data_IF_111525465394
#
_entry.id   IF_111525465394
#
_cell.length_a   1.000
_cell.length_b   1.000
_cell.length_c   1.000
_cell.angle_alpha   90.00
_cell.angle_beta   90.00
_cell.angle_gamma   90.00
#
_symmetry.space_group_name_H-M   'P 1'
#
loop_
_entity.id
_entity.type
_entity.pdbx_description
1 polymer ?
#
# COMPACT_ATOMS: atom_id res chain seq x y z
N UNK A 1 45.24 9.63 -6.32
CA UNK A 1 43.97 9.14 -6.37
C UNK A 1 43.79 8.36 -5.85
N UNK A 2 42.98 8.59 -4.51
CA UNK A 2 42.29 6.89 -3.49
C UNK A 2 40.63 7.68 -3.72
N UNK A 3 39.84 7.18 -4.31
CA UNK A 3 38.95 6.77 -4.06
C UNK A 3 38.30 6.29 -3.44
N UNK A 4 37.96 6.43 -1.81
CA UNK A 4 37.25 5.17 -0.90
C UNK A 4 35.98 5.10 -1.55
N UNK A 5 35.21 3.47 -2.29
CA UNK A 5 34.20 3.44 -2.34
C UNK A 5 33.77 2.94 -0.52
N UNK A 6 32.48 3.82 -0.41
CA UNK A 6 31.81 3.45 0.93
C UNK A 6 30.80 2.61 0.29
N UNK A 7 30.85 1.06 -0.22
CA UNK A 7 29.74 0.09 0.11
C UNK A 7 29.93 0.18 1.80
N UNK A 8 29.01 0.29 2.16
CA UNK A 8 28.49 -0.55 3.61
C UNK A 8 27.66 -1.45 3.50
N UNK A 9 28.32 -2.77 3.83
CA UNK A 9 27.40 -4.09 3.77
C UNK A 9 26.43 -4.46 4.32
N UNK A 10 25.79 -3.25 5.19
CA UNK A 10 24.76 -2.47 6.03
C UNK A 10 23.87 -1.42 4.98
N UNK A 11 23.82 -1.10 3.87
CA UNK A 11 22.95 -0.31 3.04
C UNK A 11 23.41 -1.06 1.22
N UNK A 12 22.60 -2.16 1.34
CA UNK A 12 22.44 -2.80 -0.14
C UNK A 12 21.88 -1.64 -1.06
N UNK A 13 22.54 -2.05 -2.24
CA UNK A 13 22.13 -1.45 -3.66
C UNK A 13 20.64 -1.31 -3.49
N UNK A 14 20.07 0.02 -3.38
CA UNK A 14 18.86 -0.13 -3.74
C UNK A 14 18.48 -0.10 -5.44
N UNK A 15 18.25 -1.32 -5.61
CA UNK A 15 18.05 -1.67 -6.91
C UNK A 15 16.57 -1.60 -7.71
N UNK A 16 16.19 -0.97 -8.43
CA UNK A 16 14.46 -0.76 -9.24
C UNK A 16 14.70 -1.09 -10.95
N UNK A 17 13.61 -1.54 -11.15
CA UNK A 17 12.92 -1.51 -12.18
C UNK A 17 12.23 -1.18 -12.75
N UNK A 18 11.73 -0.46 -14.06
CA UNK A 18 10.21 0.30 -14.14
C UNK A 18 9.73 -0.17 -15.28
N UNK A 19 8.58 0.07 -15.90
CA UNK A 19 7.75 -0.55 -17.41
C UNK A 19 8.25 0.60 -18.32
N UNK A 20 7.22 0.41 -19.25
CA UNK A 20 7.40 1.83 -20.39
C UNK A 20 6.24 2.56 -19.89
N UNK A 21 5.68 2.65 -18.82
CA UNK A 21 4.65 3.52 -18.27
C UNK A 21 5.14 3.93 -17.01
N UNK A 22 6.33 3.63 -16.87
CA UNK A 22 6.91 3.77 -15.06
C UNK A 22 6.28 3.25 -13.91
N UNK A 23 5.84 2.14 -14.59
CA UNK A 23 5.70 1.47 -12.91
C UNK A 23 6.22 0.60 -12.32
N UNK A 24 6.69 0.41 -11.07
CA UNK A 24 7.44 -0.42 -10.75
C UNK A 24 7.43 -1.60 -11.40
N UNK A 25 8.64 -2.11 -11.30
CA UNK A 25 8.18 -3.88 -12.04
C UNK A 25 9.60 -4.74 -10.95
N UNK A 26 10.37 -4.17 -9.99
CA UNK A 26 10.81 -4.93 -8.97
C UNK A 26 11.68 -4.21 -8.10
N UNK A 27 11.40 -4.35 -6.79
CA UNK A 27 12.95 -4.11 -6.20
C UNK A 27 13.87 -4.43 -5.05
N UNK A 28 15.14 -4.05 -4.94
CA UNK A 28 15.99 -5.25 -4.21
C UNK A 28 15.04 -6.02 -3.00
N UNK A 29 13.84 -5.20 -2.11
CA UNK A 29 13.02 -5.48 -0.88
C UNK A 29 12.15 -6.59 -1.81
N UNK A 30 11.55 -6.42 -2.66
CA UNK A 30 10.06 -7.19 -3.26
C UNK A 30 10.04 -8.06 -4.17
N UNK A 31 11.74 -8.50 -4.87
CA UNK A 31 11.64 -9.09 -6.35
C UNK A 31 11.01 -8.75 -7.33
N UNK A 32 10.47 -9.43 -7.96
CA UNK A 32 9.46 -9.17 -9.29
C UNK A 32 8.30 -9.25 -8.80
N UNK A 33 7.51 -9.37 -7.55
CA UNK A 33 6.29 -9.57 -7.15
C UNK A 33 5.37 -8.30 -7.49
N UNK A 34 5.63 -7.56 -8.33
CA UNK A 34 4.86 -5.96 -8.38
C UNK A 34 4.10 -6.63 -9.34
N UNK A 35 3.00 -6.34 -9.61
CA UNK A 35 1.83 -6.49 -10.62
C UNK A 35 0.67 -4.87 -10.70
N UNK A 36 0.90 -5.11 -11.88
CA UNK A 36 0.29 -3.81 -11.57
C UNK A 36 -1.13 -3.54 -12.96
N UNK A 37 -2.00 -3.24 -12.88
CA UNK A 37 -3.13 -3.43 -13.51
C UNK A 37 -3.42 -2.98 -14.28
N UNK A 38 -5.49 -2.68 -14.42
CA UNK A 38 -5.55 -1.05 -15.46
C UNK A 38 -5.88 0.07 -14.40
N UNK A 39 -5.98 0.79 -15.71
CA UNK A 39 -5.31 2.42 -14.92
C UNK A 39 -4.30 2.46 -14.08
N UNK A 40 -3.08 1.68 -14.84
CA UNK A 40 -1.73 1.89 -14.09
C UNK A 40 -1.96 1.95 -12.35
N UNK A 41 -2.39 1.25 -11.95
CA UNK A 41 -2.78 0.83 -10.32
C UNK A 41 -2.20 -0.23 -9.85
N UNK A 42 -0.98 -0.31 -8.61
CA UNK A 42 -0.38 -1.33 -8.08
C UNK A 42 -1.77 -2.26 -7.74
N UNK A 43 -1.60 -3.59 -8.04
CA UNK A 43 -2.31 -4.60 -7.97
C UNK A 43 -1.64 -5.68 -6.42
N UNK A 44 0.00 -6.01 -6.99
CA UNK A 44 0.50 -6.66 -5.97
C UNK A 44 1.80 -5.39 -6.07
N UNK A 45 2.78 -5.72 -4.62
CA UNK A 45 3.76 -5.45 -4.88
C UNK A 45 4.64 -6.85 -4.29
N UNK A 46 3.90 -8.02 -4.35
CA UNK A 46 4.28 -9.32 -4.08
C UNK A 46 4.55 -9.72 -2.40
N UNK A 47 3.97 -8.65 -1.17
CA UNK A 47 3.69 -8.90 0.19
C UNK A 47 2.21 -8.48 -0.05
N UNK A 48 1.45 -7.46 -0.27
CA UNK A 48 0.49 -7.16 -0.15
C UNK A 48 -0.09 -7.33 -1.66
N UNK A 49 -1.19 -7.55 -2.10
CA UNK A 49 -2.14 -7.43 -2.67
C UNK A 49 -3.50 -6.41 -2.54
N UNK A 50 -4.29 -5.68 -3.76
CA UNK A 50 -4.44 -4.03 -3.41
C UNK A 50 -5.88 -4.17 -4.60
N UNK A 51 -6.59 -3.76 -3.83
CA UNK A 51 -7.69 -4.08 -4.96
C UNK A 51 -8.33 -2.34 -4.45
N UNK A 52 -8.84 -1.57 -5.57
CA UNK A 52 -9.54 -0.79 -5.87
C UNK A 52 -11.01 -0.05 -6.10
N UNK A 53 -11.71 0.85 -5.77
CA UNK A 53 -13.12 1.22 -5.98
C UNK A 53 -12.86 1.77 -7.58
N UNK A 54 -14.20 2.12 -8.30
CA UNK A 54 -14.59 2.61 -9.75
C UNK A 54 -13.68 4.05 -9.90
N UNK A 55 -13.61 4.68 -8.42
CA UNK A 55 -12.87 5.97 -8.72
C UNK A 55 -11.67 5.99 -8.45
N UNK A 56 -11.15 4.58 -8.18
CA UNK A 56 -9.67 4.55 -7.83
C UNK A 56 -9.12 4.67 -6.62
N UNK A 57 -9.70 4.99 -5.58
CA UNK A 57 -9.07 4.83 -4.46
C UNK A 57 -9.28 3.35 -3.55
N UNK A 58 -8.24 3.11 -3.02
CA UNK A 58 -7.43 2.22 -1.99
C UNK A 58 -8.85 1.11 -1.90
N UNK A 59 -9.23 0.40 -1.64
CA UNK A 59 -10.67 -0.04 -0.80
C UNK A 59 -9.99 -1.32 0.06
N UNK A 60 -9.47 -2.32 -0.44
CA UNK A 60 -8.70 -3.24 0.36
C UNK A 60 -7.18 -3.54 0.29
N UNK A 61 -6.75 -3.60 1.08
CA UNK A 61 -5.04 -4.25 1.24
C UNK A 61 -4.90 -5.65 2.21
N UNK A 62 -4.53 -6.59 1.31
CA UNK A 62 -4.73 -7.98 1.74
C UNK A 62 -2.92 -8.62 2.01
N UNK A 63 -2.58 -8.59 2.88
CA UNK A 63 -1.42 -9.51 3.37
C UNK A 63 -1.24 -11.33 2.59
N UNK A 64 -0.55 -10.99 1.99
CA UNK A 64 -0.66 -12.47 0.77
C UNK A 64 0.22 -13.84 1.50
N UNK A 65 1.00 -13.14 2.70
CA UNK A 65 1.53 -14.44 3.65
C UNK A 65 0.64 -14.79 4.68
N UNK A 66 -0.13 -13.57 4.93
CA UNK A 66 -0.92 -14.15 6.35
C UNK A 66 -2.48 -14.32 6.29
N UNK A 67 -2.91 -13.42 5.13
CA UNK A 67 -4.52 -13.34 4.73
C UNK A 67 -5.43 -12.25 5.48
N UNK A 68 -4.12 -11.60 6.58
CA UNK A 68 -4.65 -10.61 6.59
C UNK A 68 -5.17 -9.58 6.24
N UNK A 69 -6.13 -8.50 6.16
CA UNK A 69 -7.02 -7.30 5.80
C UNK A 69 -7.38 -6.08 6.26
N UNK A 70 -6.60 -5.12 5.36
CA UNK A 70 -7.19 -3.49 5.65
C UNK A 70 -8.15 -3.24 5.06
N UNK A 71 -9.14 -3.47 5.08
CA UNK A 71 -10.59 -2.66 4.47
C UNK A 71 -10.68 -1.04 4.55
N UNK A 72 -10.90 -0.12 3.41
CA UNK A 72 -11.15 1.27 3.46
C UNK A 72 -12.50 1.85 2.61
N UNK A 73 -13.11 2.85 3.42
CA UNK A 73 -14.14 3.21 2.49
C UNK A 73 -14.03 4.98 2.71
N UNK A 74 -14.48 5.42 1.81
CA UNK A 74 -14.27 6.44 0.96
C UNK A 74 -15.89 7.36 1.05
N UNK A 75 -16.21 8.73 1.05
CA UNK A 75 -17.20 9.33 1.20
C UNK A 75 -17.12 9.94 -0.60
N UNK A 76 -17.90 10.14 -1.21
CA UNK A 76 -18.44 10.80 -2.29
C UNK A 76 -17.53 12.10 -3.03
N UNK A 77 -16.22 12.54 -1.76
CA UNK A 77 -15.90 13.19 -1.78
C UNK A 77 -14.41 12.99 -2.13
N UNK A 78 -13.81 11.53 -2.05
CA UNK A 78 -12.87 10.93 -2.00
C UNK A 78 -11.92 11.26 -0.36
N UNK A 79 -12.86 11.18 0.64
CA UNK A 79 -12.42 11.40 1.91
C UNK A 79 -12.01 9.74 2.95
N UNK A 80 -11.73 9.39 3.22
CA UNK A 80 -11.50 8.16 3.89
C UNK A 80 -12.30 8.59 5.31
N UNK A 81 -13.73 7.49 5.21
CA UNK A 81 -14.59 7.59 6.52
C UNK A 81 -14.37 6.68 7.37
N UNK A 82 -13.81 5.30 6.84
CA UNK A 82 -13.79 4.01 7.79
C UNK A 82 -12.47 3.07 6.99
N UNK A 83 -11.48 2.67 8.58
CA UNK A 83 -10.81 1.83 7.87
C UNK A 83 -11.37 0.92 9.19
N UNK A 84 -11.20 -1.01 8.28
CA UNK A 84 -11.24 -2.03 9.21
C UNK A 84 -10.21 -2.63 8.98
N UNK A 85 -9.57 -3.38 9.73
CA UNK A 85 -8.29 -4.34 10.49
C UNK A 85 -9.01 -5.38 10.46
N UNK A 86 -8.35 -6.95 9.27
CA UNK A 86 -9.34 -8.06 10.05
C UNK A 86 -8.19 -8.95 10.13
N UNK A 87 -8.19 -9.79 11.08
CA UNK A 87 -6.92 -11.37 10.99
C UNK A 87 -6.97 -11.98 9.50
N UNK A 88 -6.30 -13.20 9.86
CA UNK A 88 -6.42 -14.50 8.62
C UNK A 88 -7.74 -14.88 8.85
N UNK A 89 -8.03 -15.40 9.61
CA UNK A 89 -9.57 -15.40 9.84
C UNK A 89 -11.04 -14.88 9.48
N UNK A 90 -10.26 -13.29 9.03
CA UNK A 90 -11.74 -12.93 8.16
C UNK A 90 -12.38 -12.08 10.46
N UNK A 91 -11.95 -12.21 11.53
CA UNK A 91 -12.47 -11.24 12.56
C UNK A 91 -11.85 -10.27 12.72
N UNK A 92 -12.53 -9.40 13.11
CA UNK A 92 -12.43 -7.75 12.66
C UNK A 92 -11.54 -7.56 14.04
N UNK A 93 -10.13 -7.36 13.41
CA UNK A 93 -9.19 -6.60 15.18
C UNK A 93 -9.14 -5.15 15.56
N UNK A 94 -9.55 -4.90 14.66
CA UNK A 94 -9.82 -3.04 14.80
C UNK A 94 -10.69 -2.31 13.88
N UNK A 95 -11.50 -1.59 14.40
CA UNK A 95 -12.38 -0.58 13.72
C UNK A 95 -12.21 0.84 13.90
N UNK A 96 -12.05 1.72 13.13
CA UNK A 96 -11.83 3.16 13.03
C UNK A 96 -12.63 4.24 12.56
N UNK A 97 -14.00 4.21 12.43
CA UNK A 97 -14.52 5.86 11.77
C UNK A 97 -14.51 7.41 11.32
N UNK A 98 -13.76 7.77 10.36
CA UNK A 98 -13.44 8.74 10.81
C UNK A 98 -14.50 10.17 10.14
N UNK A 99 -14.80 11.13 10.99
CA UNK A 99 -15.91 11.85 10.38
C UNK A 99 -15.47 13.23 10.53
N UNK A 100 -15.61 14.20 9.31
CA UNK A 100 -15.03 15.21 9.30
C UNK A 100 -16.33 15.86 9.09
N UNK A 101 -16.47 16.71 9.87
CA UNK A 101 -17.24 17.95 10.09
C UNK A 101 -16.22 19.24 9.13
N UNK A 102 -17.05 19.48 9.09
CA UNK A 102 -16.95 20.85 7.82
C UNK A 102 -15.81 22.28 8.66
N UNK A 103 -15.34 22.16 9.92
CA UNK A 103 -14.62 22.81 10.42
C UNK A 103 -14.25 22.50 11.69
N UNK A 104 -12.91 22.01 11.82
CA UNK A 104 -11.51 21.43 12.81
C UNK A 104 -11.56 20.20 12.58
N UNK A 105 -10.65 19.26 12.98
CA UNK A 105 -10.40 17.99 12.97
C UNK A 105 -9.53 17.81 14.61
N UNK A 106 -10.23 16.60 15.10
CA UNK A 106 -9.55 16.34 16.22
C UNK A 106 -10.01 14.60 16.17
N UNK A 107 -9.18 13.70 15.48
CA UNK A 107 -8.96 12.70 15.45
C UNK A 107 -9.13 12.30 17.24
N UNK A 108 -10.26 11.50 17.41
CA UNK A 108 -10.09 10.66 18.52
C UNK A 108 -9.33 9.16 18.24
N UNK A 109 -8.59 9.16 18.99
CA UNK A 109 -7.71 8.06 18.85
C UNK A 109 -8.17 7.17 20.00
#
# INVERSE_FOLDING_TARGET
>A
MTGREYSDEAIADENYSYDANGNRKTSHLHGGGYATGEYNQLESDGTYAYEYDAEGNLKRQTAIATGEVREFEWDHRNRLVSVVDKDGAGAIAQEVELTYVAMNPRLTK
#
